data_IF_309342681997
#
_entry.id   IF_309342681997
#
_cell.length_a   1.000
_cell.length_b   1.000
_cell.length_c   1.000
_cell.angle_alpha   90.00
_cell.angle_beta   90.00
_cell.angle_gamma   90.00
#
_symmetry.space_group_name_H-M   'P 1'
#
loop_
_entity.id
_entity.type
_entity.pdbx_description
1 polymer ?
#
# COMPACT_ATOMS: atom_id res chain seq x y z
N UNK A 1 0.06 33.98 -9.85
CA UNK A 1 0.81 32.70 -8.98
C UNK A 1 1.33 31.49 -9.97
N UNK A 2 2.74 31.86 -10.60
CA UNK A 2 2.89 30.49 -11.33
C UNK A 2 3.06 29.23 -10.12
N UNK A 3 2.01 28.63 -10.78
CA UNK A 3 2.47 27.14 -9.88
C UNK A 3 3.79 26.03 -10.14
N UNK A 4 4.80 26.63 -9.71
CA UNK A 4 6.69 26.40 -9.98
C UNK A 4 6.77 24.68 -9.41
N UNK A 5 5.76 23.77 -9.50
CA UNK A 5 5.82 22.89 -9.22
C UNK A 5 6.82 21.66 -10.04
N UNK A 6 7.89 21.55 -9.45
CA UNK A 6 8.96 20.53 -10.00
C UNK A 6 8.14 18.77 -10.10
N UNK A 7 8.06 19.01 -12.20
CA UNK A 7 7.27 17.83 -12.45
C UNK A 7 8.27 16.62 -12.41
N UNK A 8 7.70 14.97 -12.22
CA UNK A 8 8.61 14.15 -12.74
C UNK A 8 9.47 14.36 -13.75
N UNK A 9 8.93 14.69 -14.91
CA UNK A 9 9.89 15.14 -16.04
C UNK A 9 11.25 15.88 -15.96
N UNK A 10 11.11 17.11 -14.99
CA UNK A 10 11.92 17.79 -14.37
C UNK A 10 12.98 17.33 -13.72
N UNK A 11 12.28 16.55 -12.74
CA UNK A 11 13.38 15.61 -11.65
C UNK A 11 14.28 14.53 -12.43
N UNK A 12 14.00 14.21 -13.59
CA UNK A 12 14.56 12.92 -14.31
C UNK A 12 15.50 13.41 -14.85
N UNK A 13 15.33 14.79 -15.79
CA UNK A 13 15.93 15.63 -16.36
C UNK A 13 17.14 16.08 -15.28
N UNK A 14 17.04 16.77 -14.22
CA UNK A 14 17.79 17.05 -13.81
C UNK A 14 18.80 15.83 -12.84
N UNK A 15 18.31 14.83 -12.84
CA UNK A 15 19.07 13.64 -12.46
C UNK A 15 19.72 13.11 -13.40
N UNK A 16 19.66 13.32 -14.63
CA UNK A 16 20.46 12.57 -15.84
C UNK A 16 21.53 13.75 -16.02
N UNK A 17 21.74 15.14 -15.63
CA UNK A 17 22.67 16.13 -15.36
C UNK A 17 23.99 15.22 -15.11
N UNK A 18 23.68 14.94 -14.47
CA UNK A 18 25.52 14.20 -14.27
C UNK A 18 26.16 13.69 -15.30
N UNK A 19 25.37 12.29 -16.05
CA UNK A 19 25.83 11.93 -16.86
C UNK A 19 26.16 12.45 -18.53
N UNK A 20 24.87 13.54 -18.59
CA UNK A 20 25.16 14.56 -19.26
C UNK A 20 26.23 15.45 -19.09
N UNK A 21 26.79 16.12 -18.10
CA UNK A 21 27.74 17.07 -18.15
C UNK A 21 28.75 16.52 -17.93
N UNK A 22 28.63 15.57 -17.06
CA UNK A 22 29.97 15.17 -16.25
C UNK A 22 29.86 15.48 -14.56
N UNK A 23 30.62 14.50 -13.77
CA UNK A 23 30.97 14.63 -11.98
C UNK A 23 31.56 15.74 -12.09
N UNK A 24 31.27 16.64 -11.09
CA UNK A 24 32.02 17.60 -10.56
C UNK A 24 31.05 19.61 -11.54
N UNK A 25 30.53 19.34 -12.93
CA UNK A 25 29.83 20.24 -13.62
C UNK A 25 29.28 21.23 -12.91
N UNK A 26 29.36 22.54 -13.13
CA UNK A 26 28.62 23.45 -12.61
C UNK A 26 27.25 23.48 -13.60
N UNK A 27 26.11 23.36 -13.09
CA UNK A 27 24.54 23.73 -13.37
C UNK A 27 24.06 24.51 -12.70
N UNK A 28 23.10 25.42 -13.03
CA UNK A 28 22.36 26.50 -12.67
C UNK A 28 20.77 25.91 -12.58
N UNK A 29 20.24 26.09 -11.13
CA UNK A 29 18.74 26.24 -11.18
C UNK A 29 18.09 27.13 -11.13
N UNK A 30 17.06 27.45 -11.53
CA UNK A 30 16.28 28.61 -10.67
C UNK A 30 16.08 28.91 -9.27
N UNK A 31 16.12 29.33 -8.40
CA UNK A 31 16.54 29.51 -7.18
C UNK A 31 15.25 28.85 -6.59
N UNK A 32 14.05 29.20 -7.60
CA UNK A 32 12.84 28.34 -6.91
C UNK A 32 12.68 26.65 -6.62
N UNK A 33 13.37 26.56 -8.13
CA UNK A 33 13.24 25.32 -8.33
C UNK A 33 14.33 24.15 -7.49
N UNK A 34 15.47 25.09 -6.94
CA UNK A 34 16.07 24.69 -5.21
C UNK A 34 16.21 24.70 -4.58
N UNK A 35 14.91 25.67 -3.93
CA UNK A 35 14.51 25.66 -2.67
C UNK A 35 13.54 24.93 -2.71
N UNK A 36 12.81 24.05 -3.75
CA UNK A 36 11.94 23.48 -3.71
C UNK A 36 12.53 22.00 -3.67
N UNK A 37 13.64 21.39 -4.13
CA UNK A 37 14.22 20.36 -4.12
C UNK A 37 15.09 19.99 -3.00
N UNK A 38 15.72 21.71 -2.19
CA UNK A 38 15.70 21.09 -0.66
C UNK A 38 14.84 20.77 0.04
N UNK A 39 13.45 21.63 0.28
CA UNK A 39 12.28 21.51 1.07
C UNK A 39 12.30 20.15 0.90
N UNK A 40 11.94 19.19 -0.31
CA UNK A 40 12.51 17.89 -0.40
C UNK A 40 13.06 16.78 -0.03
N UNK A 41 14.14 17.14 0.21
CA UNK A 41 15.40 16.40 0.44
C UNK A 41 15.26 16.38 1.62
N UNK A 42 14.99 17.88 2.73
CA UNK A 42 14.91 17.82 3.86
C UNK A 42 13.79 17.36 4.73
N UNK A 43 12.58 16.94 4.46
CA UNK A 43 11.59 16.26 4.72
C UNK A 43 11.95 14.94 4.52
N UNK A 44 12.69 14.31 3.46
CA UNK A 44 13.08 13.00 3.49
C UNK A 44 14.15 12.02 4.31
N UNK A 45 15.06 13.40 4.52
CA UNK A 45 16.27 12.88 5.54
C UNK A 45 15.15 13.23 6.60
N UNK A 46 14.46 14.30 7.68
CA UNK A 46 14.22 13.91 8.56
C UNK A 46 13.34 12.68 9.00
N UNK A 47 12.79 12.41 8.15
CA UNK A 47 11.89 11.14 7.70
C UNK A 47 12.42 10.11 8.11
N UNK A 48 13.86 9.69 7.43
CA UNK A 48 14.73 8.62 7.60
C UNK A 48 15.66 8.27 8.84
N UNK A 49 15.70 9.80 9.13
CA UNK A 49 16.35 9.84 10.60
C UNK A 49 15.54 9.28 11.89
N UNK A 50 14.39 9.43 11.68
CA UNK A 50 13.08 8.92 12.96
C UNK A 50 12.62 7.48 12.55
N UNK A 51 13.21 7.00 10.78
CA UNK A 51 12.75 5.87 10.80
C UNK A 51 14.21 4.45 11.52
N UNK A 52 15.42 5.46 11.29
CA UNK A 52 16.52 4.75 11.16
C UNK A 52 16.56 4.54 12.96
N UNK A 53 15.92 5.74 14.09
CA UNK A 53 16.34 6.10 14.98
C UNK A 53 14.80 4.55 15.65
N UNK A 54 14.13 4.67 14.82
CA UNK A 54 12.77 3.79 15.53
C UNK A 54 13.31 1.86 15.30
N UNK A 55 14.15 1.72 14.26
CA UNK A 55 14.57 0.54 14.15
C UNK A 55 15.67 0.23 15.36
N UNK A 56 16.45 1.41 14.87
CA UNK A 56 17.72 1.10 16.05
C UNK A 56 17.04 0.49 17.48
N UNK A 57 16.29 1.57 18.16
CA UNK A 57 15.31 1.04 19.63
C UNK A 57 14.55 -0.09 19.18
N UNK A 58 13.98 0.07 18.19
CA UNK A 58 13.06 -1.44 18.24
C UNK A 58 13.83 -2.58 18.58
N UNK A 59 15.17 -2.84 17.32
CA UNK A 59 16.03 -3.98 17.56
C UNK A 59 16.57 -3.90 19.23
N UNK A 60 17.16 -3.22 19.38
CA UNK A 60 17.46 -3.04 20.80
C UNK A 60 16.19 -3.63 22.15
N UNK A 61 15.35 -3.38 22.21
CA UNK A 61 14.20 -3.75 22.53
C UNK A 61 13.50 -5.06 22.52
N UNK A 62 13.16 -5.29 21.60
CA UNK A 62 12.19 -6.00 20.90
C UNK A 62 13.49 -7.93 20.21
N UNK A 63 14.32 -7.60 20.27
CA UNK A 63 15.40 -8.23 19.28
C UNK A 63 14.97 -8.70 18.00
N UNK A 64 15.60 -9.87 17.76
CA UNK A 64 15.36 -10.43 16.43
C UNK A 64 13.90 -10.90 15.94
N UNK A 65 12.65 -10.72 16.45
CA UNK A 65 11.71 -11.11 16.21
C UNK A 65 11.02 -10.76 14.92
N UNK A 66 10.33 -11.70 14.39
CA UNK A 66 9.47 -11.77 12.59
C UNK A 66 8.27 -10.45 12.97
N UNK A 67 8.34 -10.21 11.85
CA UNK A 67 6.79 -9.06 11.29
C UNK A 67 5.64 -8.88 12.03
N UNK A 68 5.19 -10.66 12.26
CA UNK A 68 3.69 -10.79 12.85
C UNK A 68 3.70 -9.87 14.14
N UNK A 69 4.58 -10.06 15.50
CA UNK A 69 3.91 -8.65 16.46
C UNK A 69 3.73 -7.80 15.99
N UNK A 70 4.70 -7.06 15.68
CA UNK A 70 4.05 -5.54 15.04
C UNK A 70 2.89 -5.19 14.13
N UNK A 71 2.72 -6.52 13.26
CA UNK A 71 1.31 -6.41 12.93
C UNK A 71 -0.03 -6.60 13.76
N UNK A 72 0.47 -7.85 14.47
CA UNK A 72 -1.13 -7.88 15.10
C UNK A 72 -0.84 -6.25 16.57
N UNK A 73 -0.11 -5.65 17.13
CA UNK A 73 0.14 -4.85 17.61
C UNK A 73 -0.47 -3.44 16.79
N UNK A 74 -0.35 -3.53 15.38
CA UNK A 74 -0.54 -2.28 14.41
C UNK A 74 -2.45 -2.45 14.23
N UNK A 75 -2.80 -3.75 14.79
CA UNK A 75 -4.41 -3.72 14.63
C UNK A 75 -4.94 -3.08 15.72
N UNK A 76 -4.13 -3.56 16.85
CA UNK A 76 -4.58 -2.52 18.01
C UNK A 76 -4.40 -1.03 17.99
N UNK A 77 -3.61 -0.40 17.77
CA UNK A 77 -3.41 0.66 17.47
C UNK A 77 -4.44 1.72 16.55
N UNK A 78 -4.50 0.73 15.35
CA UNK A 78 -5.90 0.92 14.61
C UNK A 78 -7.20 1.14 15.42
N UNK A 79 -7.39 0.41 16.34
CA UNK A 79 -8.45 1.11 16.76
C UNK A 79 -8.65 2.17 17.59
N UNK A 80 -7.57 2.79 18.44
CA UNK A 80 -6.94 3.23 19.17
C UNK A 80 -7.16 5.10 18.66
N UNK A 81 -6.51 5.04 17.62
CA UNK A 81 -6.68 6.00 16.36
C UNK A 81 -7.57 6.29 15.89
N UNK A 82 -9.03 5.15 15.67
CA UNK A 82 -10.27 5.13 15.05
C UNK A 82 -11.18 5.43 16.11
N UNK A 83 -10.98 5.24 17.23
CA UNK A 83 -11.24 5.88 19.00
C UNK A 83 -11.20 7.51 18.72
N UNK A 84 -9.86 8.40 18.97
CA UNK A 84 -9.45 9.39 18.90
C UNK A 84 -8.62 9.86 17.60
N UNK A 85 -9.30 10.15 16.31
CA UNK A 85 -8.57 10.22 15.14
C UNK A 85 -7.89 12.08 15.35
N UNK A 86 -8.36 12.76 15.93
CA UNK A 86 -7.06 13.75 16.21
C UNK A 86 -6.25 13.79 16.89
N UNK A 87 -5.69 12.69 17.72
CA UNK A 87 -4.74 12.08 18.49
C UNK A 87 -3.12 11.99 17.49
N UNK A 88 -2.87 12.48 17.42
CA UNK A 88 -1.26 11.86 16.25
C UNK A 88 -0.56 11.41 16.58
N UNK A 89 -0.40 11.00 18.16
CA UNK A 89 0.67 9.94 18.79
C UNK A 89 -0.14 8.78 18.52
N UNK A 90 -1.47 8.25 18.38
CA UNK A 90 -1.69 7.04 17.89
C UNK A 90 -1.73 7.31 16.16
N UNK A 91 -1.54 7.91 15.35
CA UNK A 91 -1.08 7.71 14.26
C UNK A 91 0.37 7.64 13.68
N UNK A 92 1.44 8.02 15.15
CA UNK A 92 2.46 8.01 14.64
C UNK A 92 2.94 6.12 15.15
N UNK A 93 2.10 5.73 15.87
CA UNK A 93 2.50 4.56 16.30
C UNK A 93 1.88 3.31 15.58
N UNK A 94 1.22 3.55 14.79
CA UNK A 94 0.39 2.64 13.74
C UNK A 94 1.89 2.85 12.65
N UNK A 95 2.39 4.00 12.77
CA UNK A 95 3.04 4.28 11.27
C UNK A 95 4.65 3.36 11.71
N UNK A 96 5.30 3.73 13.29
CA UNK A 96 6.10 2.91 13.54
C UNK A 96 6.13 1.22 13.77
N UNK A 97 5.05 1.57 13.97
CA UNK A 97 4.87 -0.58 13.87
C UNK A 97 4.31 -1.32 12.72
N UNK A 98 4.36 -0.01 11.08
CA UNK A 98 4.12 -0.87 10.02
C UNK A 98 5.60 -0.63 9.19
N UNK A 99 6.45 0.35 9.68
CA UNK A 99 7.70 0.44 9.50
C UNK A 99 8.52 -0.91 10.35
N UNK A 100 8.38 -1.34 11.15
CA UNK A 100 9.19 -2.00 11.45
C UNK A 100 8.46 -3.68 11.07
N UNK A 101 7.34 -3.76 11.36
CA UNK A 101 6.76 -4.50 10.53
C UNK A 101 7.65 -5.20 9.02
N UNK A 102 7.44 -4.24 8.04
CA UNK A 102 7.82 -3.94 6.58
C UNK A 102 9.65 -4.34 6.34
N UNK A 103 10.73 -3.78 8.12
CA UNK A 103 11.94 -4.03 7.79
C UNK A 103 12.32 -5.45 8.32
N UNK A 104 11.42 -5.77 9.44
CA UNK A 104 11.73 -7.23 10.01
C UNK A 104 11.26 -8.76 8.60
N UNK A 105 9.95 -8.23 7.58
CA UNK A 105 9.56 -8.91 6.81
C UNK A 105 10.76 -8.50 5.16
N UNK A 106 11.49 -7.98 5.35
CA UNK A 106 13.38 -7.56 4.49
C UNK A 106 12.26 -6.84 3.23
N UNK A 107 11.16 -6.04 3.29
CA UNK A 107 10.45 -5.30 2.21
C UNK A 107 11.13 -4.30 2.22
N UNK A 108 11.50 -3.47 1.52
CA UNK A 108 12.38 -2.56 0.78
C UNK A 108 10.97 -1.45 0.51
N UNK A 109 11.23 -0.10 0.59
CA UNK A 109 10.63 1.12 0.23
C UNK A 109 10.03 0.79 -1.78
N UNK A 110 11.48 0.62 -2.47
CA UNK A 110 10.82 0.64 -3.75
C UNK A 110 9.83 -0.76 -3.83
N UNK A 111 9.79 -1.61 -3.40
CA UNK A 111 9.13 -3.40 -3.28
C UNK A 111 7.60 -2.91 -3.05
N UNK A 112 7.31 -1.92 -1.60
CA UNK A 112 6.18 -1.83 -1.33
C UNK A 112 5.33 -0.65 -2.05
N UNK A 113 6.60 0.51 -2.42
CA UNK A 113 5.64 1.80 -3.41
C UNK A 113 5.41 1.04 -5.06
N UNK A 114 5.98 0.10 -5.29
CA UNK A 114 5.78 -0.70 -6.71
C UNK A 114 4.54 -1.18 -6.43
N UNK A 115 4.16 -2.37 -5.68
CA UNK A 115 3.07 -2.89 -4.57
C UNK A 115 1.54 -2.07 -4.91
N UNK A 116 2.23 -0.88 -4.01
CA UNK A 116 1.10 0.01 -3.88
C UNK A 116 0.46 0.79 -5.16
N UNK A 117 1.39 1.28 -6.13
CA UNK A 117 0.97 1.25 -7.38
C UNK A 117 0.11 0.44 -8.19
N UNK A 118 0.50 -0.54 -8.04
CA UNK A 118 -0.57 -1.71 -8.97
C UNK A 118 -1.54 -1.97 -8.07
N UNK A 119 -1.33 -2.12 -6.94
CA UNK A 119 -2.99 -2.05 -5.68
C UNK A 119 -3.81 -1.02 -6.42
N UNK A 120 -3.03 0.08 -6.08
CA UNK A 120 -4.05 1.15 -6.44
C UNK A 120 -4.93 1.00 -8.15
N UNK A 121 -3.66 0.59 -9.06
CA UNK A 121 -4.30 0.32 -10.42
C UNK A 121 -5.96 -0.84 -10.49
N UNK A 122 -5.51 -1.54 -9.32
CA UNK A 122 -7.15 -3.01 -9.16
C UNK A 122 -7.45 -2.90 -8.21
N UNK A 123 -7.49 -1.77 -7.16
CA UNK A 123 -8.84 -1.02 -6.63
C UNK A 123 -9.11 0.10 -7.58
N UNK A 124 -8.59 0.79 -8.41
CA UNK A 124 -9.51 1.75 -9.28
C UNK A 124 -10.65 1.01 -10.12
N UNK A 125 -10.42 -0.47 -10.81
CA UNK A 125 -11.18 -0.88 -11.82
C UNK A 125 -12.54 -1.73 -10.46
N UNK A 126 -12.28 -1.84 -9.30
CA UNK A 126 -13.32 -2.62 -8.53
C UNK A 126 -14.07 -1.65 -8.33
N UNK A 127 -15.72 -2.53 -8.16
CA UNK A 127 -16.75 -1.94 -7.71
C UNK A 127 -16.93 -1.65 -5.96
N UNK A 128 -17.29 -0.61 -5.49
CA UNK A 128 -17.43 -0.20 -4.24
C UNK A 128 -18.73 0.10 -4.04
N UNK A 129 -19.25 -0.07 -2.65
CA UNK A 129 -20.43 -0.21 -2.54
C UNK A 129 -20.37 1.46 -2.07
N UNK A 130 -21.49 2.36 -2.07
CA UNK A 130 -21.49 3.62 -1.35
C UNK A 130 -20.60 3.93 -0.22
N UNK A 131 -19.85 4.69 0.48
CA UNK A 131 -19.26 4.73 1.66
C UNK A 131 -20.12 5.63 2.77
N UNK A 132 -20.24 4.88 3.87
CA UNK A 132 -20.79 5.18 4.83
C UNK A 132 -19.74 5.47 6.20
N UNK A 133 -20.30 6.84 6.97
CA UNK A 133 -18.89 7.20 7.70
C UNK A 133 -19.01 6.29 8.89
N UNK A 134 -17.94 6.16 9.53
CA UNK A 134 -17.37 4.77 10.55
C UNK A 134 -17.43 3.78 9.99
N UNK A 135 -17.46 3.17 9.12
CA UNK A 135 -17.79 2.10 8.23
C UNK A 135 -16.28 1.33 7.65
N UNK A 136 -16.05 0.53 7.85
CA UNK A 136 -14.52 -0.22 6.92
C UNK A 136 -14.79 -0.57 5.44
N UNK A 137 -14.28 0.19 4.69
CA UNK A 137 -14.63 0.45 2.79
C UNK A 137 -14.22 -1.29 2.64
N UNK A 138 -15.47 -2.13 2.35
CA UNK A 138 -14.50 -3.34 1.57
C UNK A 138 -15.38 -3.57 0.33
N UNK A 139 -14.37 -4.19 -0.57
CA UNK A 139 -14.90 -3.62 -2.09
C UNK A 139 -15.78 -5.27 -2.15
N UNK A 140 -16.77 -5.20 -3.56
CA UNK A 140 -17.80 -5.83 -3.55
C UNK A 140 -16.93 -6.91 -4.14
N UNK A 141 -17.13 -8.33 -3.50
CA UNK A 141 -16.77 -9.49 -3.84
C UNK A 141 -17.38 -10.18 -5.16
N UNK A 142 -17.27 -9.92 -6.42
CA UNK A 142 -17.85 -10.81 -7.59
C UNK A 142 -18.43 -12.44 -6.51
N UNK A 143 -19.30 -12.63 -6.46
CA UNK A 143 -19.38 -13.99 -6.40
C UNK A 143 -18.73 -15.03 -7.64
N UNK A 144 -18.17 -15.93 -7.38
CA UNK A 144 -17.69 -17.06 -8.48
C UNK A 144 -18.86 -17.17 -8.96
N UNK A 145 -19.05 -17.06 -10.62
CA UNK A 145 -20.43 -17.13 -11.14
C UNK A 145 -20.40 -18.71 -10.94
N UNK A 146 -20.92 -19.18 -10.25
CA UNK A 146 -21.19 -20.80 -10.24
C UNK A 146 -21.37 -21.02 -11.71
N UNK A 147 -19.91 -21.90 -12.10
CA UNK A 147 -20.12 -22.31 -13.58
C UNK A 147 -21.65 -23.33 -12.96
N UNK A 148 -22.61 -23.67 -13.16
CA UNK A 148 -24.01 -24.12 -13.63
C UNK A 148 -23.50 -25.24 -14.76
N UNK A 149 -22.60 -26.25 -14.41
CA UNK A 149 -22.10 -27.33 -15.02
C UNK A 149 -23.85 -28.30 -15.48
N UNK A 150 -24.33 -27.77 -16.48
CA UNK A 150 -25.72 -28.17 -17.33
C UNK A 150 -25.03 -29.33 -17.84
N UNK A 151 -25.72 -30.32 -17.46
CA UNK A 151 -25.60 -32.13 -18.18
C UNK A 151 -26.00 -31.49 -19.19
N UNK A 152 -25.31 -31.02 -20.56
CA UNK A 152 -26.05 -31.26 -21.94
C UNK A 152 -26.16 -32.70 -22.42
N UNK A 153 -26.36 -33.76 -21.36
CA UNK A 153 -26.30 -34.93 -22.09
C UNK A 153 -27.91 -35.43 -21.53
N UNK A 154 -28.29 -34.73 -20.34
CA UNK A 154 -29.55 -34.91 -19.61
C UNK A 154 -31.07 -33.91 -19.52
N UNK A 155 -31.96 -34.48 -20.06
CA UNK A 155 -32.88 -33.26 -19.80
C UNK A 155 -33.67 -32.87 -18.81
N UNK A 156 -33.21 -34.52 -17.91
CA UNK A 156 -34.31 -34.30 -15.99
C UNK A 156 -33.02 -33.02 -15.75
N UNK A 157 -31.68 -33.26 -16.03
CA UNK A 157 -30.63 -32.19 -15.34
C UNK A 157 -31.38 -30.95 -15.54
N UNK A 158 -32.19 -30.27 -16.40
CA UNK A 158 -32.35 -29.33 -16.16
C UNK A 158 -33.31 -28.70 -15.26
N UNK A 159 -34.30 -29.66 -14.66
CA UNK A 159 -35.33 -29.53 -13.68
C UNK A 159 -35.14 -29.82 -12.39
N UNK A 160 -33.62 -29.95 -11.81
CA UNK A 160 -33.32 -30.11 -10.59
C UNK A 160 -32.83 -31.29 -9.86
N UNK A 161 -32.15 -32.30 -10.88
CA UNK A 161 -31.23 -33.31 -10.68
C UNK A 161 -31.82 -34.77 -10.62
N UNK A 162 -31.31 -35.59 -11.44
CA UNK A 162 -32.03 -36.62 -11.38
C UNK A 162 -31.32 -37.54 -10.57
N UNK A 163 -31.76 -38.78 -9.47
CA UNK A 163 -30.92 -39.03 -8.56
C UNK A 163 -30.25 -40.30 -8.83
N UNK A 164 -30.13 -40.28 -10.29
CA UNK A 164 -28.81 -41.76 -10.61
C UNK A 164 -27.72 -41.04 -11.35
N UNK A 165 -27.39 -39.37 -11.27
CA UNK A 165 -25.86 -38.64 -12.16
C UNK A 165 -25.30 -39.18 -11.36
N UNK A 166 -24.10 -39.61 -11.61
CA UNK A 166 -22.99 -39.40 -11.00
C UNK A 166 -22.27 -37.86 -10.44
N UNK A 167 -23.10 -36.85 -11.05
CA UNK A 167 -22.85 -35.22 -10.56
C UNK A 167 -24.11 -34.95 -9.89
N UNK A 168 -24.94 -36.19 -8.89
CA UNK A 168 -25.77 -35.68 -8.41
C UNK A 168 -25.31 -34.22 -7.35
N UNK A 169 -25.31 -33.35 -7.93
CA UNK A 169 -24.40 -32.43 -6.58
C UNK A 169 -25.40 -32.45 -5.43
N UNK A 170 -24.53 -32.87 -4.12
CA UNK A 170 -25.41 -32.35 -3.07
C UNK A 170 -24.54 -31.21 -3.07
N UNK A 171 -25.06 -30.17 -3.22
CA UNK A 171 -24.85 -28.13 -3.20
C UNK A 171 -25.53 -27.51 -2.06
N UNK A 172 -24.81 -28.24 -1.20
CA UNK A 172 -24.83 -27.14 -0.04
C UNK A 172 -24.05 -25.78 -0.15
#
# INVERSE_FOLDING_TARGET
MTNNQLTRERLEKIKSWRETYGAGSNVMLPAEEAEELARMALAAMDRDKVRNEHAEWSQATFGNVGPVGPLKHLSKEALEAAAEPDDLSEWADMQFLLWDAQRRAGITDEQITQAMIDKLAVNKQRSWPEPKDGEPRLHIKELPRKKVDRCDVCTEGARGGCGTCIFNGNFE
#
